data_IF_807943738282
#
_entry.id   IF_807943738282
#
_cell.length_a   1.000
_cell.length_b   1.000
_cell.length_c   1.000
_cell.angle_alpha   90.00
_cell.angle_beta   90.00
_cell.angle_gamma   90.00
#
_symmetry.space_group_name_H-M   'P 1'
#
loop_
_entity.id
_entity.type
_entity.pdbx_description
1 polymer ?
#
# COMPACT_ATOMS: atom_id res chain seq x y z
N UNK A 1 -21.51 -17.04 13.87
CA UNK A 1 -22.57 -15.71 14.22
C UNK A 1 -21.54 -14.56 13.42
N UNK A 2 -21.93 -13.83 11.81
CA UNK A 2 -20.76 -12.77 11.08
C UNK A 2 -21.27 -11.87 12.37
N UNK A 3 -19.85 -11.38 12.35
CA UNK A 3 -19.49 -9.46 12.97
C UNK A 3 -20.07 -8.76 11.55
N UNK A 4 -21.09 -8.77 11.68
CA UNK A 4 -21.91 -7.55 11.13
C UNK A 4 -21.04 -5.98 11.55
N UNK A 5 -20.11 -5.69 11.37
CA UNK A 5 -19.29 -4.42 11.21
C UNK A 5 -20.26 -3.26 10.33
N UNK A 6 -20.65 -2.49 11.58
CA UNK A 6 -21.63 -1.39 11.23
C UNK A 6 -20.26 -0.15 11.08
N UNK A 7 -19.54 -0.54 9.61
CA UNK A 7 -18.68 0.71 9.31
C UNK A 7 -19.45 2.07 9.58
N UNK A 8 -19.52 2.95 10.65
CA UNK A 8 -20.72 4.14 10.49
C UNK A 8 -19.47 5.16 10.72
N UNK A 9 -18.45 5.07 10.98
CA UNK A 9 -17.30 5.98 10.96
C UNK A 9 -15.89 5.79 9.77
N UNK A 10 -16.56 5.83 8.77
CA UNK A 10 -15.92 6.17 7.93
C UNK A 10 -14.35 7.24 7.35
N UNK A 11 -13.52 6.76 8.07
CA UNK A 11 -12.16 6.81 8.06
C UNK A 11 -12.07 7.61 6.37
N UNK A 12 -11.88 8.36 5.87
CA UNK A 12 -11.74 8.94 4.70
C UNK A 12 -9.66 8.61 4.20
N UNK A 13 -10.12 7.45 4.14
CA UNK A 13 -8.57 6.76 3.06
C UNK A 13 -8.35 7.68 2.41
N UNK A 14 -7.53 8.72 2.02
CA UNK A 14 -6.94 9.34 1.22
C UNK A 14 -5.71 8.80 0.10
N UNK A 15 -5.65 8.57 -1.12
CA UNK A 15 -4.77 8.21 -1.66
C UNK A 15 -4.17 8.99 -2.80
N UNK A 16 -3.21 9.04 -3.10
CA UNK A 16 -1.96 9.94 -4.32
C UNK A 16 -2.19 9.10 -4.55
N UNK A 17 -2.79 8.83 -5.66
CA UNK A 17 -2.29 8.31 -7.59
C UNK A 17 -2.90 9.16 -8.85
N UNK A 18 -2.10 9.07 -9.99
CA UNK A 18 -2.91 9.59 -11.12
C UNK A 18 -4.28 8.73 -11.21
N UNK A 19 -5.48 9.19 -10.63
CA UNK A 19 -6.67 9.00 -10.84
C UNK A 19 -7.16 10.02 -11.51
N UNK A 20 -7.85 10.18 -12.64
CA UNK A 20 -9.15 10.38 -13.05
C UNK A 20 -9.92 9.79 -13.94
N UNK A 21 -11.46 8.81 -13.28
CA UNK A 21 -12.26 8.15 -14.21
C UNK A 21 -12.80 8.10 -12.78
N UNK A 22 -14.07 8.30 -13.16
CA UNK A 22 -15.44 7.97 -11.82
C UNK A 22 -15.48 6.42 -12.15
N UNK A 23 -14.78 5.66 -12.02
CA UNK A 23 -15.39 4.16 -12.05
C UNK A 23 -16.82 3.84 -11.18
N UNK A 24 -17.53 3.21 -11.46
CA UNK A 24 -18.74 2.94 -11.21
C UNK A 24 -18.75 2.32 -9.64
N UNK A 25 -17.28 1.34 -9.54
CA UNK A 25 -16.72 0.71 -8.24
C UNK A 25 -16.00 1.08 -7.30
N UNK A 26 -16.17 2.73 -7.75
CA UNK A 26 -15.12 3.11 -6.33
C UNK A 26 -15.77 4.47 -5.65
N UNK A 27 -15.70 4.68 -4.77
CA UNK A 27 -16.02 6.05 -3.80
C UNK A 27 -14.82 7.15 -3.83
N UNK A 28 -15.10 8.00 -4.46
CA UNK A 28 -14.19 8.99 -5.04
C UNK A 28 -14.17 9.90 -3.77
N UNK A 29 -13.07 10.40 -2.97
CA UNK A 29 -13.47 11.86 -2.39
C UNK A 29 -13.91 12.92 -3.13
N UNK A 30 -14.60 13.81 -2.51
CA UNK A 30 -14.83 15.12 -3.63
C UNK A 30 -13.51 16.28 -3.44
N UNK A 31 -12.62 15.76 -2.38
CA UNK A 31 -11.42 16.56 -2.63
C UNK A 31 -10.44 16.05 -3.25
N UNK A 32 -10.14 16.59 -4.39
CA UNK A 32 -8.72 16.28 -5.52
C UNK A 32 -7.72 17.19 -5.50
N UNK A 33 -6.52 16.76 -5.90
CA UNK A 33 -5.20 17.80 -6.88
C UNK A 33 -4.56 17.12 -7.73
N UNK A 34 -4.80 18.57 -8.75
CA UNK A 34 -3.80 18.08 -9.69
C UNK A 34 -2.70 18.65 -9.28
N UNK A 35 -1.03 18.33 -9.14
CA UNK A 35 0.17 18.65 -8.53
C UNK A 35 0.88 19.27 -9.49
N UNK A 36 0.45 19.31 -10.56
CA UNK A 36 1.06 19.89 -12.10
C UNK A 36 0.32 21.35 -12.15
N UNK A 37 -0.84 21.15 -12.16
CA UNK A 37 -1.46 22.05 -12.10
C UNK A 37 -1.66 23.11 -11.07
N UNK A 38 -1.31 22.89 -9.64
CA UNK A 38 -2.14 23.45 -8.51
C UNK A 38 -3.83 23.30 -8.36
N UNK A 39 -4.55 22.73 -9.34
CA UNK A 39 -5.69 22.97 -9.22
C UNK A 39 -6.57 21.66 -9.22
N UNK A 40 -7.90 21.49 -9.91
CA UNK A 40 -8.53 20.44 -9.81
C UNK A 40 -8.10 19.10 -10.86
N UNK A 41 -7.71 17.81 -10.71
CA UNK A 41 -7.41 17.08 -12.33
C UNK A 41 -9.14 17.42 -13.41
N UNK A 42 -8.83 17.63 -14.50
CA UNK A 42 -9.37 18.24 -15.50
C UNK A 42 -9.73 17.01 -16.86
N UNK A 43 -8.58 16.00 -16.60
CA UNK A 43 -8.65 15.34 -17.73
C UNK A 43 -7.64 13.54 -17.53
N UNK A 44 -7.82 12.88 -17.93
CA UNK A 44 -7.26 11.43 -17.95
C UNK A 44 -5.71 11.44 -17.97
N UNK A 45 -5.29 10.98 -17.36
CA UNK A 45 -3.49 11.21 -16.69
C UNK A 45 -2.84 9.98 -16.71
N UNK A 46 -3.68 9.07 -17.78
CA UNK A 46 -2.85 7.80 -17.42
C UNK A 46 -3.95 6.52 -16.91
N UNK A 47 -3.49 5.14 -16.45
CA UNK A 47 -4.74 4.37 -16.09
C UNK A 47 -4.05 3.40 -14.97
N UNK A 48 -2.98 3.90 -14.66
CA UNK A 48 -2.09 3.25 -13.50
C UNK A 48 -3.05 3.70 -11.94
N UNK A 49 -3.41 4.85 -11.87
CA UNK A 49 -3.99 4.76 -10.26
C UNK A 49 -5.52 4.52 -10.41
N UNK A 50 -6.18 4.60 -11.28
CA UNK A 50 -7.13 3.62 -11.31
C UNK A 50 -7.35 2.12 -11.10
N UNK A 51 -6.65 1.60 -11.59
CA UNK A 51 -6.07 0.29 -10.88
C UNK A 51 -5.78 0.15 -10.13
N UNK A 52 -4.65 0.57 -9.18
CA UNK A 52 -4.23 0.55 -7.73
C UNK A 52 -5.36 1.28 -6.89
N UNK A 53 -6.43 2.39 -7.42
CA UNK A 53 -7.65 2.27 -6.49
C UNK A 53 -8.51 1.37 -6.05
N UNK A 54 -8.73 0.25 -7.51
CA UNK A 54 -9.55 -0.50 -6.88
C UNK A 54 -8.82 -1.55 -6.27
N UNK A 55 -8.02 -1.95 -6.07
CA UNK A 55 -7.41 -2.89 -5.19
C UNK A 55 -7.15 -2.62 -3.81
N UNK A 56 -7.65 -1.44 -3.62
CA UNK A 56 -7.91 -0.42 -2.37
C UNK A 56 -9.35 -0.46 -2.09
N UNK A 57 -9.88 -0.32 -2.81
CA UNK A 57 -11.39 0.24 -1.88
C UNK A 57 -12.30 0.06 -3.37
N UNK A 58 -12.59 -0.71 -4.12
CA UNK A 58 -13.22 -1.44 -4.89
C UNK A 58 -14.52 -1.71 -4.08
N UNK A 59 -15.96 -1.62 -4.52
CA UNK A 59 -16.94 -1.91 -3.76
C UNK A 59 -17.60 -3.25 -3.28
N UNK A 60 -16.85 -3.69 -2.60
CA UNK A 60 -17.79 -5.12 -2.25
C UNK A 60 -19.02 -5.55 -2.38
N UNK A 61 -19.96 -6.60 -2.75
CA UNK A 61 -21.28 -7.14 -2.73
C UNK A 61 -22.22 -6.07 -3.38
N UNK A 62 -21.91 -5.44 -4.61
CA UNK A 62 -22.38 -4.52 -5.57
C UNK A 62 -22.82 -5.37 -6.69
N UNK A 63 -22.78 -6.46 -6.89
CA UNK A 63 -23.15 -7.59 -7.94
C UNK A 63 -22.22 -7.08 -9.10
N UNK A 64 -20.62 -6.69 -9.03
CA UNK A 64 -19.71 -6.33 -10.39
C UNK A 64 -18.14 -6.71 -9.83
N UNK A 65 -17.59 -6.70 -11.17
CA UNK A 65 -16.23 -7.25 -10.74
C UNK A 65 -15.71 -7.88 -9.50
N UNK A 66 -14.95 -6.93 -9.01
CA UNK A 66 -14.02 -6.83 -7.56
C UNK A 66 -14.59 -6.66 -6.17
N UNK A 67 -13.55 -6.90 -5.29
CA UNK A 67 -13.65 -6.37 -3.97
C UNK A 67 -12.55 -5.76 -3.41
N UNK A 68 -12.50 -4.56 -3.59
CA UNK A 68 -10.86 -3.86 -2.76
C UNK A 68 -11.02 -4.50 -1.21
N UNK A 69 -9.93 -4.20 -0.68
CA UNK A 69 -9.42 -4.45 0.67
C UNK A 69 -10.25 -4.01 1.45
N UNK A 70 -10.33 -2.75 1.35
CA UNK A 70 -10.69 -1.62 2.48
C UNK A 70 -12.18 -1.11 1.38
N UNK A 71 -13.70 -1.94 1.31
CA UNK A 71 -14.75 -2.10 0.52
C UNK A 71 -14.89 -0.78 1.38
N UNK A 72 -15.16 0.32 0.18
CA UNK A 72 -16.52 1.49 1.09
C UNK A 72 -15.61 2.79 1.55
N UNK A 73 -14.07 2.36 1.57
CA UNK A 73 -13.25 3.50 1.74
C UNK A 73 -13.27 4.98 0.68
N UNK A 74 -13.34 6.06 1.21
CA UNK A 74 -13.22 7.33 0.50
C UNK A 74 -12.12 7.32 -0.15
N UNK A 75 -11.44 7.51 -1.41
CA UNK A 75 -10.42 7.95 -2.28
C UNK A 75 -9.98 8.55 -2.32
N UNK A 76 -8.90 9.85 -2.25
CA UNK A 76 -8.95 11.23 -3.07
C UNK A 76 -8.04 10.94 -4.21
N UNK A 77 -8.40 11.52 -5.04
CA UNK A 77 -7.61 11.65 -6.19
C UNK A 77 -6.47 12.64 -6.28
N UNK A 78 -5.37 12.02 -6.67
CA UNK A 78 -4.26 13.10 -6.45
C UNK A 78 -3.58 12.77 -8.08
N UNK A 79 -3.50 13.74 -8.69
CA UNK A 79 -2.91 13.57 -10.09
C UNK A 79 -1.20 14.13 -9.81
N UNK A 80 -0.11 13.45 -9.82
CA UNK A 80 1.26 13.62 -9.72
C UNK A 80 1.92 13.82 -10.92
N UNK A 81 1.69 13.48 -11.81
CA UNK A 81 2.03 13.40 -13.21
C UNK A 81 0.29 13.95 -14.55
N UNK A 82 1.48 14.35 -15.73
CA UNK A 82 0.68 14.74 -16.90
C UNK A 82 1.48 14.20 -17.80
N UNK A 83 0.53 13.51 -18.80
CA UNK A 83 0.99 12.93 -20.31
C UNK A 83 1.22 13.96 -21.50
N UNK A 84 3.17 14.20 -21.55
CA UNK A 84 3.04 15.32 -22.80
C UNK A 84 2.61 14.68 -23.74
N UNK A 85 1.39 14.54 -24.78
CA UNK A 85 0.69 14.10 -25.90
C UNK A 85 1.71 14.33 -27.10
N UNK A 86 2.23 14.54 -27.24
CA UNK A 86 3.40 14.87 -28.33
C UNK A 86 4.79 13.57 -28.04
N UNK A 87 4.62 13.00 -27.12
CA UNK A 87 5.93 12.62 -26.63
C UNK A 87 5.30 11.16 -25.97
N UNK A 88 4.09 11.58 -25.84
CA UNK A 88 3.62 9.76 -25.16
C UNK A 88 4.29 9.68 -23.48
N UNK A 89 5.08 10.46 -22.86
CA UNK A 89 5.62 10.67 -21.61
C UNK A 89 4.92 11.21 -20.55
N UNK A 90 5.02 10.53 -19.67
CA UNK A 90 4.35 10.92 -18.51
C UNK A 90 5.05 11.91 -17.80
N UNK A 91 5.12 13.45 -17.30
CA UNK A 91 6.10 13.75 -16.90
C UNK A 91 5.93 14.62 -15.76
N UNK A 92 6.72 14.68 -14.45
CA UNK A 92 6.76 15.15 -13.33
C UNK A 92 7.91 15.89 -13.13
N UNK A 93 7.67 16.80 -11.94
CA UNK A 93 9.36 17.23 -10.77
C UNK A 93 9.03 16.67 -9.71
N UNK A 94 10.15 16.63 -9.09
CA UNK A 94 10.16 16.16 -7.48
C UNK A 94 9.57 17.18 -6.66
N UNK A 95 9.10 18.68 -7.05
CA UNK A 95 8.12 19.65 -6.53
C UNK A 95 6.97 19.13 -6.78
N UNK A 96 5.89 18.36 -7.48
CA UNK A 96 4.62 17.96 -7.79
C UNK A 96 4.90 16.86 -6.70
N UNK A 97 6.19 15.87 -6.73
CA UNK A 97 5.52 14.53 -5.83
C UNK A 97 5.40 15.31 -4.47
N UNK A 98 6.56 16.12 -3.62
CA UNK A 98 6.69 16.39 -2.29
C UNK A 98 4.73 17.19 -2.31
N UNK A 99 4.67 17.58 -3.40
CA UNK A 99 3.25 18.77 -3.37
C UNK A 99 2.49 18.04 -3.22
N UNK A 100 2.10 16.76 -3.90
CA UNK A 100 1.03 15.73 -3.65
C UNK A 100 0.90 15.22 -2.37
N UNK A 101 2.00 14.38 -1.91
CA UNK A 101 2.04 14.39 -0.40
C UNK A 101 1.36 15.65 0.83
N UNK A 102 2.53 16.59 0.72
CA UNK A 102 1.68 17.77 1.35
C UNK A 102 -0.13 18.15 1.41
N UNK A 103 -0.31 17.77 0.15
CA UNK A 103 -1.75 18.19 -0.33
C UNK A 103 -2.55 17.19 0.37
N UNK A 104 -2.08 15.81 0.23
CA UNK A 104 -2.95 15.05 1.10
C UNK A 104 -3.20 14.81 2.66
N UNK A 105 -1.92 14.81 3.26
CA UNK A 105 -1.33 15.37 4.57
C UNK A 105 -2.60 16.60 5.40
N UNK A 106 -2.07 17.80 4.62
CA UNK A 106 -3.12 18.86 4.91
C UNK A 106 -4.73 18.52 4.60
N UNK A 107 -4.91 17.54 3.32
CA UNK A 107 -6.05 17.58 3.35
C UNK A 107 -6.96 16.18 4.30
N UNK A 108 -6.66 15.53 5.42
CA UNK A 108 -6.88 14.75 6.19
C UNK A 108 -6.69 13.69 5.37
N UNK A 109 -5.79 13.54 4.70
CA UNK A 109 -5.26 11.62 4.52
C UNK A 109 -4.80 10.97 5.87
N UNK A 110 -5.23 9.77 6.13
CA UNK A 110 -4.60 9.05 7.12
C UNK A 110 -3.97 8.27 6.52
N UNK A 111 -3.97 7.62 5.50
CA UNK A 111 -3.12 6.81 4.68
C UNK A 111 -2.79 7.24 3.12
N UNK A 112 -1.60 7.29 2.27
CA UNK A 112 -0.56 8.03 1.13
C UNK A 112 -0.26 6.72 0.60
N UNK A 113 -0.98 6.28 -0.53
CA UNK A 113 -0.45 5.10 -0.96
C UNK A 113 0.55 5.76 -2.16
N UNK A 114 1.67 5.00 -2.46
CA UNK A 114 2.90 6.02 -3.46
C UNK A 114 2.99 4.22 -4.18
N UNK A 115 2.59 4.03 -5.31
CA UNK A 115 3.03 3.11 -6.08
C UNK A 115 3.52 3.22 -7.55
N UNK A 116 5.23 4.23 -6.88
CA UNK A 116 5.51 4.86 -8.00
C UNK A 116 7.20 4.54 -7.16
N UNK A 117 8.33 5.13 -7.99
CA UNK A 117 9.17 4.99 -7.59
C UNK A 117 10.37 5.93 -8.57
N UNK A 118 11.51 6.66 -7.98
CA UNK A 118 12.50 6.66 -9.02
C UNK A 118 13.90 5.98 -9.29
N UNK A 119 14.30 5.73 -10.53
CA UNK A 119 15.75 4.71 -10.54
C UNK A 119 16.86 5.45 -10.06
N UNK A 120 16.90 5.85 -9.11
CA UNK A 120 18.16 6.41 -8.32
C UNK A 120 18.22 6.32 -7.36
N UNK A 121 19.71 5.73 -6.57
CA UNK A 121 20.36 5.55 -5.02
C UNK A 121 20.23 6.77 -4.44
N UNK A 122 20.33 7.97 -4.78
CA UNK A 122 20.66 9.42 -4.46
C UNK A 122 19.17 9.92 -3.44
N UNK A 123 19.30 10.42 -2.49
CA UNK A 123 18.48 10.76 -1.92
C UNK A 123 17.74 11.89 -2.73
N UNK A 124 16.06 11.79 -2.53
CA UNK A 124 15.33 13.14 -2.81
C UNK A 124 14.71 14.16 -1.95
N UNK A 125 15.98 15.15 -1.44
CA UNK A 125 15.41 15.65 -0.31
C UNK A 125 13.83 16.34 0.42
N UNK A 126 13.58 16.94 -1.23
CA UNK A 126 12.44 17.51 -1.35
C UNK A 126 11.50 16.44 -1.09
N UNK A 127 11.10 15.52 -1.18
CA UNK A 127 10.06 14.59 -1.25
C UNK A 127 10.03 13.38 0.20
N UNK A 128 11.61 13.28 0.48
CA UNK A 128 11.56 12.92 2.21
C UNK A 128 11.24 13.91 2.97
N UNK A 129 11.63 15.35 2.49
CA UNK A 129 10.99 16.11 3.51
C UNK A 129 9.02 15.61 3.68
N UNK A 130 8.77 15.92 2.87
CA UNK A 130 6.99 15.98 2.50
C UNK A 130 6.48 14.21 3.08
N UNK A 131 7.77 13.16 2.51
CA UNK A 131 7.24 11.82 3.54
C UNK A 131 7.31 12.72 4.62
N UNK A 132 8.26 12.80 5.57
CA UNK A 132 8.57 13.08 7.12
C UNK A 132 7.40 14.22 7.60
N UNK A 133 7.41 15.54 6.78
CA UNK A 133 5.66 16.04 7.41
C UNK A 133 4.72 15.30 7.53
N UNK A 134 4.35 14.48 6.16
CA UNK A 134 2.66 13.79 6.05
C UNK A 134 2.51 12.38 7.59
N UNK A 135 4.47 11.86 7.61
CA UNK A 135 4.44 11.15 8.78
C UNK A 135 3.72 12.10 10.19
N UNK A 136 4.43 13.26 10.14
CA UNK A 136 4.72 14.45 11.30
C UNK A 136 2.77 14.39 11.48
N UNK A 137 2.02 14.74 10.52
CA UNK A 137 0.74 14.71 10.60
C UNK A 137 -0.25 13.35 10.89
N UNK A 138 0.41 12.35 11.33
CA UNK A 138 -0.38 11.44 11.59
C UNK A 138 -0.50 10.60 10.05
N UNK A 139 -0.04 10.71 9.32
CA UNK A 139 -0.07 9.89 8.09
C UNK A 139 0.37 8.81 8.04
N UNK A 140 0.69 7.53 7.22
CA UNK A 140 1.48 6.12 7.19
C UNK A 140 1.39 6.45 5.41
N UNK A 141 2.62 6.56 4.75
CA UNK A 141 3.24 6.75 4.11
C UNK A 141 3.87 5.75 3.40
N UNK A 142 2.62 4.62 2.63
CA UNK A 142 2.90 3.23 1.73
C UNK A 142 3.70 3.52 0.40
N UNK A 143 4.63 2.43 0.11
CA UNK A 143 5.55 2.78 -0.53
C UNK A 143 5.52 1.55 -1.83
N UNK A 144 5.42 1.82 -3.11
CA UNK A 144 5.34 0.10 -3.66
C UNK A 144 7.97 -0.16 -3.88
N UNK A 145 8.27 -1.09 -3.44
CA UNK A 145 9.45 -1.55 -3.80
C UNK A 145 10.15 -1.19 -4.63
N UNK A 146 9.21 -1.25 -5.85
CA UNK A 146 10.20 -1.04 -6.72
C UNK A 146 9.76 -2.34 -8.21
N UNK A 147 9.97 -2.56 -9.49
CA UNK A 147 9.79 -3.50 -10.01
C UNK A 147 10.85 -4.06 -11.04
N UNK A 148 12.60 -3.91 -10.60
CA UNK A 148 13.50 -3.80 -11.14
C UNK A 148 14.13 -5.27 -10.69
N UNK A 149 13.78 -5.96 -10.01
CA UNK A 149 14.39 -7.14 -9.02
C UNK A 149 15.80 -6.75 -8.51
N UNK A 150 16.01 -5.64 -7.82
CA UNK A 150 17.03 -5.03 -7.32
C UNK A 150 16.85 -4.48 -5.98
N UNK A 151 17.44 -3.31 -5.51
CA UNK A 151 17.42 -2.89 -4.04
C UNK A 151 16.30 -1.63 -4.01
N UNK A 152 15.61 -1.39 -3.12
CA UNK A 152 14.22 -0.37 -2.99
C UNK A 152 14.90 0.62 -3.11
N UNK A 153 14.74 1.30 -4.28
CA UNK A 153 14.89 2.15 -4.92
C UNK A 153 14.23 3.83 -4.17
N UNK A 154 14.79 5.20 -4.50
CA UNK A 154 14.47 5.92 -4.02
C UNK A 154 12.86 6.60 -4.48
N UNK A 155 11.84 6.98 -3.60
CA UNK A 155 12.36 7.85 -2.38
C UNK A 155 11.76 6.82 -1.12
N UNK A 156 11.70 5.66 -1.61
CA UNK A 156 11.03 4.24 -0.19
C UNK A 156 12.35 4.56 0.39
N UNK A 157 13.36 4.24 -0.08
CA UNK A 157 14.52 4.04 0.75
C UNK A 157 15.24 5.48 1.33
N UNK A 158 14.61 6.46 1.43
CA UNK A 158 15.25 7.60 1.67
C UNK A 158 14.95 8.23 2.87
N UNK A 159 13.31 7.18 3.68
CA UNK A 159 12.84 7.79 5.07
C UNK A 159 12.45 6.67 5.66
N UNK A 160 13.06 5.61 5.72
CA UNK A 160 12.08 4.30 6.39
C UNK A 160 11.82 4.59 7.66
N UNK A 161 12.10 5.17 8.35
CA UNK A 161 11.30 5.50 9.73
C UNK A 161 9.68 5.91 9.50
N UNK A 162 9.54 6.77 8.46
CA UNK A 162 8.31 7.65 7.88
C UNK A 162 7.57 6.79 6.97
N UNK A 163 8.24 5.34 6.06
CA UNK A 163 7.27 5.07 5.14
C UNK A 163 7.39 3.72 5.81
N UNK A 164 6.26 3.24 4.78
CA UNK A 164 6.25 1.49 4.69
C UNK A 164 6.36 0.67 3.52
N UNK A 165 7.46 -0.01 3.34
CA UNK A 165 7.77 -0.75 2.01
C UNK A 165 7.27 -1.93 1.42
N UNK A 166 6.84 -1.65 0.56
CA UNK A 166 5.83 -2.98 -0.44
C UNK A 166 6.47 -4.31 -1.23
N UNK A 167 7.06 -5.35 -1.24
CA UNK A 167 7.60 -5.91 -1.88
C UNK A 167 6.24 -6.89 -2.52
N UNK A 168 6.23 -7.53 -3.50
CA UNK A 168 5.34 -8.80 -4.54
C UNK A 168 5.43 -9.94 -4.16
N UNK A 169 4.20 -10.42 -3.96
CA UNK A 169 4.74 -11.96 -3.98
C UNK A 169 3.76 -12.68 -4.90
N UNK A 170 3.93 -13.91 -5.59
CA UNK A 170 2.89 -14.20 -6.59
C UNK A 170 2.03 -15.30 -5.76
N UNK A 171 1.07 -16.26 -6.60
CA UNK A 171 0.07 -16.72 -5.63
C UNK A 171 0.18 -18.23 -4.80
N UNK A 172 1.57 -18.33 -4.89
CA UNK A 172 2.52 -19.62 -4.34
C UNK A 172 3.08 -19.36 -3.48
N UNK A 173 3.20 -17.70 -2.89
CA UNK A 173 3.81 -17.22 -1.66
C UNK A 173 5.07 -16.86 -2.33
N UNK A 174 5.84 -16.89 -3.31
CA UNK A 174 6.94 -16.92 -3.94
C UNK A 174 7.17 -15.00 -4.17
N UNK A 175 8.58 -14.97 -3.55
CA UNK A 175 8.79 -13.22 -3.85
C UNK A 175 8.74 -13.39 -5.75
N UNK A 176 8.01 -12.12 -6.09
CA UNK A 176 7.86 -12.31 -7.63
C UNK A 176 9.59 -11.76 -7.85
N UNK A 177 9.93 -12.31 -8.81
CA UNK A 177 11.11 -11.85 -9.65
C UNK A 177 11.50 -10.44 -9.83
N UNK A 178 10.22 -9.48 -10.19
CA UNK A 178 11.11 -8.06 -10.33
C UNK A 178 10.82 -7.37 -9.12
N UNK A 179 10.14 -7.87 -8.47
CA UNK A 179 10.09 -7.37 -6.84
C UNK A 179 11.48 -6.96 -6.07
N UNK A 180 11.20 -5.16 -5.59
CA UNK A 180 12.50 -4.34 -5.10
C UNK A 180 12.66 -5.29 -3.69
N UNK A 181 13.63 -5.16 -3.14
CA UNK A 181 14.19 -6.23 -2.23
C UNK A 181 15.25 -5.35 -1.35
N UNK A 182 15.54 -5.77 -0.14
CA UNK A 182 16.83 -4.71 0.87
C UNK A 182 16.62 -4.61 1.86
N UNK A 183 17.57 -4.11 2.78
CA UNK A 183 17.44 -3.67 4.33
C UNK A 183 15.76 -1.90 4.20
N UNK A 184 15.36 -1.60 3.17
CA UNK A 184 14.34 -0.65 3.46
C UNK A 184 12.75 -1.32 2.85
N UNK A 185 12.75 -2.62 2.83
CA UNK A 185 11.42 -3.24 2.78
C UNK A 185 11.19 -3.69 3.93
N UNK A 186 9.70 -3.70 4.02
CA UNK A 186 9.06 -3.88 5.53
C UNK A 186 8.42 -4.80 5.46
N UNK A 187 7.32 -5.07 4.43
CA UNK A 187 6.69 -6.50 4.18
C UNK A 187 6.28 -6.70 3.00
N UNK A 188 5.93 -8.00 2.30
CA UNK A 188 5.41 -7.77 1.11
C UNK A 188 3.77 -8.45 1.26
N UNK A 189 3.13 -7.95 0.09
CA UNK A 189 1.68 -8.59 -0.22
C UNK A 189 1.37 -8.92 -1.66
N UNK A 190 0.70 -9.72 -2.17
CA UNK A 190 0.00 -10.03 -3.97
C UNK A 190 0.22 -9.07 -4.60
N UNK A 191 0.92 -9.17 -6.07
CA UNK A 191 1.38 -8.31 -6.57
C UNK A 191 1.46 -8.81 -7.98
N UNK A 192 1.59 -9.75 -8.28
CA UNK A 192 1.45 -11.02 -9.64
C UNK A 192 -0.38 -11.02 -9.64
N UNK A 193 -0.33 -10.42 -11.04
CA UNK A 193 -1.63 -11.67 -11.76
C UNK A 193 -2.91 -11.10 -10.88
N UNK A 194 -2.96 -9.40 -10.40
CA UNK A 194 -3.76 -9.27 -9.49
C UNK A 194 -5.21 -8.15 -10.44
N UNK A 195 -6.08 -8.58 -10.29
CA UNK A 195 -7.40 -8.32 -10.70
C UNK A 195 -8.00 -6.77 -10.28
N UNK A 196 -8.43 -5.74 -11.16
CA UNK A 196 -8.41 -4.46 -10.55
C UNK A 196 -9.22 -4.16 -11.64
N UNK A 197 -9.80 -2.73 -11.10
CA UNK A 197 -10.94 -1.73 -12.14
C UNK A 197 -9.91 -1.18 -13.08
N UNK A 198 -10.73 -0.79 -14.28
CA UNK A 198 -9.95 -0.42 -15.22
C UNK A 198 -10.24 0.81 -15.64
N UNK A 199 -9.54 1.99 -16.51
CA UNK A 199 -10.16 3.57 -16.65
C UNK A 199 -11.21 3.39 -17.97
N UNK A 200 -11.24 2.16 -18.33
CA UNK A 200 -12.62 2.06 -19.09
C UNK A 200 -13.93 1.91 -18.83
N UNK A 201 -13.88 1.34 -17.70
CA UNK A 201 -14.85 1.24 -16.61
C UNK A 201 -15.15 -0.73 -16.75
N UNK A 202 -14.34 -1.19 -16.78
CA UNK A 202 -13.83 -2.74 -16.37
C UNK A 202 -13.15 -3.13 -15.85
N UNK A 203 -12.81 -3.99 -15.65
CA UNK A 203 -11.68 -5.06 -14.98
C UNK A 203 -10.75 -5.52 -15.62
N UNK A 204 -9.37 -5.51 -14.65
CA UNK A 204 -8.32 -6.07 -15.95
C UNK A 204 -7.49 -6.85 -14.66
N UNK A 205 -7.01 -7.67 -15.38
CA UNK A 205 -5.02 -8.47 -14.22
C UNK A 205 -4.20 -7.97 -14.96
N UNK A 206 -3.09 -7.51 -13.80
CA UNK A 206 -2.20 -6.70 -13.31
C UNK A 206 -0.82 -7.35 -12.14
N UNK A 207 0.37 -7.07 -12.88
CA UNK A 207 1.32 -6.99 -12.21
C UNK A 207 2.37 -5.97 -11.92
N UNK A 208 2.67 -6.22 -10.63
CA UNK A 208 3.80 -5.26 -10.28
C UNK A 208 3.98 -4.65 -8.81
N UNK A 209 4.75 -4.46 -8.50
CA UNK A 209 4.89 -3.74 -6.40
C UNK A 209 3.99 -2.27 -6.52
N UNK A 210 3.34 -1.95 -7.28
CA UNK A 210 2.22 -0.97 -7.65
C UNK A 210 0.88 -1.64 -7.07
N UNK A 211 0.53 -3.11 -7.29
CA UNK A 211 -0.45 -3.67 -6.62
C UNK A 211 -0.61 -4.35 -5.57
N UNK A 212 1.23 -4.18 -5.06
CA UNK A 212 0.67 -4.93 -3.46
C UNK A 212 0.77 -3.97 -2.37
N UNK A 213 1.53 -2.72 -2.84
CA UNK A 213 1.34 -1.74 -1.88
C UNK A 213 -0.23 -1.52 -1.42
N UNK A 214 -0.86 -0.84 -2.56
CA UNK A 214 -2.94 -0.95 -2.36
C UNK A 214 -3.34 -2.26 -1.23
N UNK A 215 -2.48 -3.44 -1.12
CA UNK A 215 -2.68 -3.92 -0.39
C UNK A 215 -2.70 -4.05 1.27
N UNK A 216 -1.66 -3.48 1.07
CA UNK A 216 -1.08 -2.98 2.70
C UNK A 216 -1.73 -1.53 2.72
N UNK A 217 -2.14 -0.70 2.19
CA UNK A 217 -2.81 0.50 2.29
C UNK A 217 -4.26 0.50 2.79
N UNK A 218 -5.06 -0.84 2.11
CA UNK A 218 -6.21 -1.03 2.80
C UNK A 218 -6.11 -2.08 3.76
N UNK A 219 -5.22 -2.72 4.38
CA UNK A 219 -5.51 -3.05 6.13
C UNK A 219 -5.02 -1.95 6.24
N UNK A 220 -4.08 -0.88 6.12
CA UNK A 220 -4.02 -0.25 7.15
C UNK A 220 -5.04 0.57 7.87
N UNK A 221 -5.91 0.83 6.64
CA UNK A 221 -7.61 1.57 6.65
C UNK A 221 -8.64 0.70 7.75
N UNK A 222 -8.33 -0.61 7.38
CA UNK A 222 -9.33 -1.52 8.39
C UNK A 222 -8.74 -1.79 9.84
N UNK A 223 -7.60 -1.39 9.87
CA UNK A 223 -6.93 -1.17 11.47
C UNK A 223 -7.45 -0.19 11.95
N UNK A 224 -7.38 1.03 10.80
CA UNK A 224 -7.84 2.63 11.58
C UNK A 224 -9.39 2.94 11.51
N UNK A 225 -10.63 2.04 10.96
CA UNK A 225 -11.68 1.55 10.82
C UNK A 225 -12.16 0.89 12.39
N UNK A 226 -11.32 0.11 12.93
CA UNK A 226 -11.91 -0.73 13.58
C UNK A 226 -11.52 0.28 15.07
N UNK A 227 -10.39 0.65 14.90
CA UNK A 227 -9.52 1.87 16.14
C UNK A 227 -9.18 3.31 15.49
N UNK A 228 -9.41 4.10 15.90
CA UNK A 228 -9.46 5.20 14.96
C UNK A 228 -8.41 6.28 16.22
N UNK A 229 -8.47 5.71 17.15
CA UNK A 229 -7.20 6.47 17.86
C UNK A 229 -5.82 5.85 17.82
N UNK A 230 -5.94 4.95 17.24
CA UNK A 230 -4.10 4.48 17.35
C UNK A 230 -3.29 5.05 16.62
N UNK A 231 -2.16 5.72 17.18
CA UNK A 231 -0.81 6.07 16.53
C UNK A 231 -0.21 5.45 15.30
N UNK A 232 0.43 6.20 14.85
CA UNK A 232 0.85 5.99 13.03
C UNK A 232 1.80 4.65 13.68
N UNK A 233 2.77 4.90 14.99
CA UNK A 233 3.67 3.65 15.17
C UNK A 233 3.16 2.34 15.59
N UNK A 234 1.83 2.45 16.13
CA UNK A 234 0.93 1.20 16.73
C UNK A 234 0.59 0.73 15.36
N UNK A 235 -0.02 1.19 14.44
CA UNK A 235 -0.57 0.65 13.23
C UNK A 235 0.75 0.10 12.28
N UNK A 236 1.52 0.49 12.47
CA UNK A 236 3.31 -0.02 11.88
C UNK A 236 3.41 -1.22 11.95
N UNK A 237 3.42 -0.82 13.58
CA UNK A 237 3.39 -2.24 14.65
C UNK A 237 3.15 -3.60 13.93
N UNK A 238 1.58 -3.32 14.28
CA UNK A 238 0.69 -4.16 13.93
C UNK A 238 0.67 -5.06 12.51
N UNK A 239 1.08 -4.37 11.54
CA UNK A 239 1.02 -4.52 10.19
C UNK A 239 2.09 -5.49 10.22
N UNK A 240 3.35 -5.07 10.87
CA UNK A 240 5.21 -5.48 10.91
C UNK A 240 5.12 -7.11 12.14
N UNK A 241 3.99 -7.11 12.68
CA UNK A 241 4.16 -8.03 13.88
C UNK A 241 3.55 -9.25 13.31
N UNK A 242 1.91 -9.21 12.17
CA UNK A 242 0.90 -9.74 12.65
C UNK A 242 1.17 -10.46 10.93
N UNK A 243 2.52 -10.35 10.24
CA UNK A 243 2.73 -10.79 8.85
C UNK A 243 2.78 -12.17 9.14
N UNK A 244 2.54 -13.01 8.18
CA UNK A 244 2.56 -14.58 8.07
C UNK A 244 4.24 -14.68 7.56
N UNK A 245 4.70 -15.87 8.15
CA UNK A 245 6.26 -15.75 7.59
C UNK A 245 6.12 -17.15 6.54
N UNK A 246 6.54 -16.80 4.99
CA UNK A 246 6.23 -17.55 3.70
C UNK A 246 7.54 -18.22 3.27
N UNK A 247 7.56 -19.61 2.74
CA UNK A 247 8.13 -20.35 3.00
C UNK A 247 9.50 -20.29 1.77
N UNK A 248 10.89 -20.91 1.63
CA UNK A 248 11.90 -21.00 1.06
C UNK A 248 12.70 -19.68 1.66
N UNK A 249 12.32 -18.89 2.75
CA UNK A 249 12.72 -17.78 3.07
C UNK A 249 13.38 -18.09 4.37
N UNK A 250 14.65 -17.55 4.75
CA UNK A 250 15.19 -17.92 5.91
C UNK A 250 14.96 -16.58 6.74
N UNK A 251 14.04 -16.43 7.95
CA UNK A 251 14.18 -15.25 9.07
C UNK A 251 15.03 -14.99 10.08
N UNK A 252 15.95 -13.58 10.03
CA UNK A 252 16.77 -13.68 11.06
C UNK A 252 16.47 -12.43 12.46
N UNK A 253 17.23 -12.24 12.71
CA UNK A 253 17.10 -10.76 13.62
C UNK A 253 17.90 -10.11 13.39
N UNK A 254 17.76 -9.03 13.23
CA UNK A 254 18.04 -7.78 12.45
C UNK A 254 17.88 -7.02 13.86
N UNK A 255 18.99 -6.17 14.28
CA UNK A 255 19.03 -5.22 15.60
C UNK A 255 18.17 -3.50 15.37
N UNK A 256 18.28 -3.64 13.76
CA UNK A 256 17.27 -2.54 12.86
C UNK A 256 15.53 -2.14 13.34
N UNK A 257 15.67 -3.79 13.32
CA UNK A 257 13.85 -4.49 12.74
C UNK A 257 13.37 -4.87 14.10
N UNK A 258 12.78 -4.23 15.14
CA UNK A 258 12.39 -4.56 16.03
C UNK A 258 11.09 -5.41 16.44
N UNK A 259 10.26 -5.59 15.28
CA UNK A 259 8.55 -6.17 15.31
C UNK A 259 8.73 -7.19 14.57
N UNK A 260 10.27 -8.27 15.19
CA UNK A 260 9.99 -9.87 15.05
C UNK A 260 11.81 -10.25 14.07
N UNK A 261 11.25 -11.01 13.60
CA UNK A 261 12.32 -11.87 12.76
C UNK A 261 12.27 -11.13 11.49
N UNK A 262 12.83 -11.03 10.35
CA UNK A 262 12.99 -10.26 9.17
C UNK A 262 13.95 -10.94 8.34
N UNK A 263 13.96 -10.74 6.72
CA UNK A 263 14.13 -11.44 5.51
C UNK A 263 14.45 -9.89 4.11
N UNK A 264 15.59 -9.66 4.13
CA UNK A 264 15.80 -9.35 3.25
C UNK A 264 15.31 -8.83 1.90
N UNK A 265 14.64 -9.96 1.79
CA UNK A 265 13.77 -10.34 0.32
C UNK A 265 12.13 -10.09 0.33
N UNK A 266 11.66 -10.69 1.49
CA UNK A 266 10.30 -10.48 2.22
C UNK A 266 9.99 -9.40 3.24
N UNK A 267 10.77 -9.10 3.95
CA UNK A 267 10.79 -8.28 5.30
C UNK A 267 10.33 -9.20 6.09
N UNK A 268 9.25 -8.80 6.93
CA UNK A 268 9.00 -9.34 7.83
C UNK A 268 7.82 -10.76 7.45
N UNK A 269 7.33 -10.38 6.62
CA UNK A 269 6.54 -11.45 5.81
C UNK A 269 5.40 -10.74 5.12
N UNK A 270 4.42 -11.83 4.43
CA UNK A 270 3.21 -11.65 4.28
C UNK A 270 2.62 -11.01 5.03
N UNK A 271 1.69 -10.10 4.59
CA UNK A 271 0.71 -9.18 5.51
C UNK A 271 -0.59 -10.27 5.68
N UNK A 272 -0.89 -10.20 6.47
CA UNK A 272 -2.21 -10.85 7.24
C UNK A 272 -3.28 -9.80 7.60
N UNK A 273 -4.18 -9.45 6.83
CA UNK A 273 -5.30 -8.50 7.23
C UNK A 273 -6.38 -8.89 8.21
N UNK A 274 -6.71 -10.20 8.46
CA UNK A 274 -7.04 -11.05 9.64
C UNK A 274 -6.69 -10.43 10.55
N UNK A 275 -5.15 -11.31 10.75
CA UNK A 275 -4.14 -11.06 12.15
C UNK A 275 -4.45 -9.33 12.48
N UNK A 276 -3.99 -8.65 11.61
CA UNK A 276 -3.97 -7.30 12.22
C UNK A 276 -5.11 -6.87 12.74
N UNK A 277 -5.90 -6.72 11.46
CA UNK A 277 -7.43 -6.36 12.55
C UNK A 277 -7.96 -6.90 13.97
N UNK A 278 -7.96 -8.28 14.10
CA UNK A 278 -7.65 -8.95 15.17
C UNK A 278 -6.93 -8.16 16.74
N UNK A 279 -5.68 -8.14 15.88
CA UNK A 279 -4.59 -7.56 17.26
C UNK A 279 -5.12 -5.52 17.27
N UNK A 280 -6.01 -5.33 17.00
CA UNK A 280 -6.42 -4.34 17.33
C UNK A 280 -6.71 -3.97 18.88
N UNK A 281 -8.07 -5.04 19.03
CA UNK A 281 -8.52 -5.35 20.41
C UNK A 281 -8.20 -6.07 21.18
N UNK A 282 -7.14 -6.80 20.86
CA UNK A 282 -5.76 -7.78 22.00
C UNK A 282 -5.13 -6.86 22.61
N UNK A 283 -4.48 -7.69 23.55
CA UNK A 283 -3.19 -7.49 24.03
C UNK A 283 -2.32 -6.91 22.76
N UNK A 284 -0.72 -6.34 23.39
CA UNK A 284 -0.13 -5.93 21.95
C UNK A 284 0.57 -7.35 21.69
N UNK A 285 0.57 -7.60 20.55
CA UNK A 285 1.64 -8.75 20.30
C UNK A 285 3.06 -8.58 20.98
N UNK A 286 3.16 -10.07 21.49
CA UNK A 286 4.33 -10.29 22.30
C UNK A 286 5.34 -10.14 21.08
N UNK A 287 6.52 -9.54 21.27
CA UNK A 287 7.80 -9.71 20.37
C UNK A 287 7.95 -11.82 20.51
N UNK A 288 8.08 -11.95 19.25
CA UNK A 288 7.70 -13.56 19.13
C UNK A 288 9.16 -13.84 20.08
N UNK A 289 8.89 -15.08 20.10
CA UNK A 289 10.19 -15.52 21.21
C UNK A 289 11.44 -16.38 20.90
N UNK A 290 12.59 -15.38 20.94
CA UNK A 290 13.67 -15.76 19.47
C UNK A 290 14.32 -16.87 19.63
N UNK A 291 13.77 -17.88 20.18
CA UNK A 291 13.87 -19.16 20.79
C UNK A 291 13.48 -20.29 19.45
N UNK A 292 12.82 -20.36 18.98
CA UNK A 292 12.51 -21.61 17.90
C UNK A 292 12.88 -21.21 16.19
N UNK A 293 13.28 -22.46 15.67
CA UNK A 293 13.99 -22.37 14.45
C UNK A 293 12.90 -23.08 13.83
N UNK A 294 11.84 -21.95 13.09
CA UNK A 294 10.59 -22.67 12.31
C UNK A 294 11.10 -23.48 10.92
N UNK A 295 11.61 -24.26 10.81
CA UNK A 295 11.44 -25.28 10.15
C UNK A 295 10.14 -25.62 9.25
N UNK A 296 8.82 -25.35 9.60
CA UNK A 296 7.70 -25.92 8.98
C UNK A 296 6.59 -24.66 8.71
N UNK A 297 6.77 -24.04 7.62
CA UNK A 297 5.93 -23.31 6.66
C UNK A 297 5.43 -23.80 5.87
N UNK A 298 4.55 -24.49 5.36
CA UNK A 298 3.52 -24.99 4.80
C UNK A 298 3.53 -24.08 3.50
N UNK A 299 3.36 -24.18 2.42
CA UNK A 299 2.89 -23.27 1.38
C UNK A 299 1.32 -23.19 0.74
N UNK A 300 1.29 -21.71 1.30
CA UNK A 300 -0.07 -21.05 2.18
C UNK A 300 -1.09 -21.10 1.40
N UNK A 301 -1.96 -20.73 2.00
CA UNK A 301 -3.66 -21.20 1.29
C UNK A 301 -3.32 -19.56 1.53
N UNK A 302 -4.06 -19.10 0.23
CA UNK A 302 -4.25 -17.56 0.02
C UNK A 302 -5.81 -17.44 0.30
N UNK A 303 -6.60 -18.30 0.91
CA UNK A 303 -7.95 -17.95 0.74
C UNK A 303 -8.66 -17.43 2.11
N UNK A 304 -7.70 -17.44 3.12
CA UNK A 304 -8.05 -16.70 4.27
C UNK A 304 -7.93 -14.76 4.07
N UNK A 305 -7.27 -14.60 2.50
CA UNK A 305 -7.09 -13.37 2.03
C UNK A 305 -8.81 -12.56 1.39
N UNK A 306 -10.07 -13.05 1.78
CA UNK A 306 -11.11 -13.10 1.24
C UNK A 306 -10.74 -12.56 -0.48
N UNK A 307 -9.86 -12.86 -0.97
CA UNK A 307 -9.60 -12.83 -2.38
C UNK A 307 -9.95 -14.55 -2.86
N UNK A 308 -11.70 -14.70 -2.73
CA UNK A 308 -11.92 -16.10 -3.50
C UNK A 308 -11.79 -15.64 -5.16
N UNK A 309 -11.27 -16.95 -5.61
CA UNK A 309 -10.86 -16.87 -6.69
C UNK A 309 -11.78 -18.09 -7.30
N UNK A 310 -13.01 -17.60 -8.24
CA UNK A 310 -13.41 -18.45 -8.67
C UNK A 310 -13.53 -18.04 -10.06
#
# INVERSE_FOLDING_TARGET
MPLLFHISTILSLRLSITVFNNHDDLHLYNVSYNAHTGGIPSGLYGDHGTKVAGVIGATANNGKGIAGVASGVKIMPISICYTDNELGIAASTTTNFANAIRFAANNGARVINNSWSFDTSSPISEINNAITYAHGKGCIVVFSSGNKGSAVSQPAAGAPSATLVVGAIDRNGYKSDFSGYGSSLDVVAPGREIWTTDVTGGYTCVSGTSFAAPHVSGIVALIWATDPDLSVWRVRNIIEQTTRKIGGNTYGVDPLRLNGLWNQFVGYGLVNAYAAVSAVSGPAPTAPNIGTSLSEVEPGDLSMMGLGYD
#
